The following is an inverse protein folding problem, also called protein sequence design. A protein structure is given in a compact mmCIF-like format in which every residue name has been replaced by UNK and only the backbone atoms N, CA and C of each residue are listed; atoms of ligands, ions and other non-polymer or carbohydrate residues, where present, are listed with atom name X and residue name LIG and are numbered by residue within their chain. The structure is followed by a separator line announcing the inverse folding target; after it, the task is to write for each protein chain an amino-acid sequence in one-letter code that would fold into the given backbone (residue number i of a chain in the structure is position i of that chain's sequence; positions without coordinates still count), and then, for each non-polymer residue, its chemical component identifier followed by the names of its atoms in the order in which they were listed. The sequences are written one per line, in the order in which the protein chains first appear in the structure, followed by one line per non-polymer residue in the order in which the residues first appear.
data_IF_014207239500
#
_entry.id   IF_014207239500
#
_cell.length_a   1.000
_cell.length_b   1.000
_cell.length_c   1.000
_cell.angle_alpha   90.00
_cell.angle_beta   90.00
_cell.angle_gamma   90.00
#
_symmetry.space_group_name_H-M   'P 1'
#
loop_
_entity.id
_entity.type
_entity.pdbx_description
1 polymer ?
#
# COMPACT_ATOMS: atom_id res chain seq x y z
N UNK A 1 -13.95 3.68 -17.05
CA UNK A 1 -12.85 2.65 -15.57
C UNK A 1 -11.57 2.87 -14.94
N UNK A 2 -11.67 2.16 -14.27
CA UNK A 2 -10.18 2.62 -13.32
C UNK A 2 -9.57 0.81 -13.61
N UNK A 3 -8.06 0.98 -13.62
CA UNK A 3 -7.60 -0.68 -13.78
C UNK A 3 -6.57 -0.70 -12.60
N UNK A 4 -5.71 -2.42 -12.64
CA UNK A 4 -4.55 -2.11 -12.22
C UNK A 4 -3.31 -2.29 -13.01
N UNK A 5 -2.43 -2.11 -12.10
CA UNK A 5 -0.91 -1.77 -12.74
C UNK A 5 0.06 -2.48 -11.90
N UNK A 6 0.85 -3.37 -11.95
CA UNK A 6 1.60 -3.61 -10.94
C UNK A 6 3.06 -3.79 -11.90
N UNK A 7 4.31 -3.59 -10.68
CA UNK A 7 5.68 -4.07 -11.30
C UNK A 7 5.93 -4.54 -9.97
N UNK A 8 6.59 -6.04 -10.68
CA UNK A 8 7.63 -6.97 -9.84
C UNK A 8 8.94 -6.73 -10.07
N UNK A 9 9.62 -6.75 -9.07
CA UNK A 9 11.30 -6.55 -9.36
C UNK A 9 12.08 -7.78 -10.11
N UNK A 10 11.32 -8.88 -9.55
CA UNK A 10 11.91 -10.18 -10.58
C UNK A 10 11.52 -10.12 -12.04
N UNK A 11 10.75 -9.31 -12.51
CA UNK A 11 9.97 -9.51 -13.81
C UNK A 11 11.35 -8.68 -14.87
N UNK A 12 12.44 -8.05 -13.80
CA UNK A 12 13.75 -7.54 -14.49
C UNK A 12 15.07 -7.55 -14.14
N UNK A 13 15.12 -8.61 -13.25
CA UNK A 13 16.00 -9.19 -12.66
C UNK A 13 15.72 -10.71 -11.77
N UNK A 14 16.61 -11.28 -11.14
CA UNK A 14 16.65 -12.67 -10.08
C UNK A 14 16.35 -11.86 -9.05
N UNK A 15 16.32 -12.63 -7.76
CA UNK A 15 15.84 -12.21 -6.80
C UNK A 15 17.49 -12.29 -5.75
N UNK A 16 17.97 -13.22 -6.27
CA UNK A 16 19.32 -13.31 -5.79
C UNK A 16 20.39 -12.64 -6.31
N UNK A 17 20.20 -11.72 -6.73
CA UNK A 17 21.01 -10.41 -7.31
C UNK A 17 20.27 -9.34 -6.55
N UNK A 18 20.66 -8.74 -5.22
CA UNK A 18 19.84 -7.83 -5.06
C UNK A 18 20.30 -6.29 -5.83
N UNK A 19 19.35 -5.31 -5.71
CA UNK A 19 20.09 -4.40 -6.62
C UNK A 19 19.13 -3.41 -6.23
N UNK A 20 19.90 -2.16 -5.64
CA UNK A 20 19.01 -0.82 -4.88
C UNK A 20 18.11 -0.05 -5.87
N UNK A 21 18.33 0.12 -6.99
CA UNK A 21 17.16 1.14 -8.17
C UNK A 21 16.70 -0.29 -9.26
N UNK A 22 15.26 -0.15 -8.95
CA UNK A 22 14.58 -1.00 -10.08
C UNK A 22 13.62 -0.36 -10.86
N UNK A 23 13.49 -0.85 -12.11
CA UNK A 23 12.51 0.08 -12.62
C UNK A 23 11.93 -0.68 -13.84
N UNK A 24 10.82 -0.44 -14.30
CA UNK A 24 10.54 -1.15 -15.55
C UNK A 24 9.30 -0.02 -16.10
N UNK A 25 9.02 -0.39 -17.52
CA UNK A 25 8.21 0.18 -18.23
C UNK A 25 6.51 -0.67 -18.51
N UNK A 26 5.84 -0.41 -17.44
CA UNK A 26 4.27 -0.96 -17.16
C UNK A 26 3.47 -0.41 -18.08
N UNK A 27 3.04 -1.33 -19.20
CA UNK A 27 2.27 -1.09 -20.12
C UNK A 27 0.22 -1.06 -19.46
N UNK A 28 -0.43 -0.70 -19.18
CA UNK A 28 -1.97 -0.41 -18.96
C UNK A 28 -2.20 -1.14 -19.50
N UNK A 29 -3.34 -2.05 -18.87
CA UNK A 29 -4.12 -3.00 -19.41
C UNK A 29 -5.53 -2.59 -20.51
N UNK A 30 -5.47 -1.47 -20.86
CA UNK A 30 -6.27 -0.73 -21.86
C UNK A 30 -5.34 1.13 -21.79
N UNK A 31 -5.62 1.58 -22.96
CA UNK A 31 -5.19 2.91 -22.84
C UNK A 31 -6.70 3.70 -22.03
N UNK A 32 -5.88 5.14 -21.77
CA UNK A 32 -6.57 6.03 -21.49
C UNK A 32 -6.52 7.28 -22.17
N UNK A 33 -7.22 8.07 -22.30
CA UNK A 33 -8.10 9.28 -22.82
C UNK A 33 -6.94 10.43 -22.78
N UNK A 34 -6.27 10.29 -21.48
CA UNK A 34 -5.02 10.88 -20.96
C UNK A 34 -4.46 10.33 -20.12
N UNK A 35 -2.94 11.09 -20.12
CA UNK A 35 -2.23 10.37 -18.29
C UNK A 35 -3.64 10.26 -17.31
N UNK A 36 -3.42 8.72 -16.65
CA UNK A 36 -4.35 8.55 -15.72
C UNK A 36 -3.50 9.25 -13.97
N UNK A 37 -4.11 9.24 -13.15
CA UNK A 37 -3.34 9.35 -11.78
C UNK A 37 -3.21 7.89 -11.17
N UNK A 38 -1.87 7.68 -10.23
CA UNK A 38 -1.39 6.77 -10.43
C UNK A 38 -1.16 6.15 -8.98
N UNK A 39 -2.08 6.44 -8.20
CA UNK A 39 -1.92 6.09 -6.67
C UNK A 39 -1.28 4.77 -6.73
N UNK A 40 -0.25 4.64 -5.90
CA UNK A 40 1.01 3.47 -6.05
C UNK A 40 1.23 3.15 -4.26
N UNK A 41 1.59 1.55 -4.34
CA UNK A 41 1.50 0.91 -2.95
C UNK A 41 1.93 0.15 -2.67
N UNK A 42 2.76 -0.26 -1.80
CA UNK A 42 3.44 -1.19 -1.69
C UNK A 42 3.25 -2.77 -1.18
N UNK A 43 2.94 -4.03 -1.92
CA UNK A 43 2.12 -4.70 -1.43
C UNK A 43 2.99 -6.12 -1.43
N UNK A 44 4.39 -6.04 -2.06
CA UNK A 44 5.56 -7.19 -1.61
C UNK A 44 6.81 -6.86 -1.55
N UNK A 45 7.35 -7.35 -0.60
CA UNK A 45 8.86 -7.02 -0.08
C UNK A 45 9.59 -8.39 0.69
N UNK A 46 10.62 -8.33 -0.08
CA UNK A 46 11.91 -9.54 0.87
C UNK A 46 13.41 -8.19 0.87
N UNK A 47 13.69 -7.99 2.39
CA UNK A 47 14.95 -7.16 2.93
C UNK A 47 15.48 -7.50 4.07
N UNK A 48 16.85 -7.56 3.89
CA UNK A 48 17.79 -7.94 4.30
C UNK A 48 17.88 -7.69 6.15
N UNK A 49 17.75 -8.35 7.14
CA UNK A 49 17.70 -7.70 8.54
C UNK A 49 18.74 -7.15 8.76
N UNK A 50 20.11 -7.07 8.21
CA UNK A 50 21.04 -6.28 8.86
C UNK A 50 21.16 -5.21 8.82
N UNK A 51 20.51 -4.31 7.70
CA UNK A 51 20.43 -3.33 7.36
C UNK A 51 18.71 -2.88 7.15
N UNK A 52 19.01 -1.30 7.82
CA UNK A 52 17.53 -0.44 7.51
C UNK A 52 16.63 -0.99 6.52
N UNK A 53 15.56 -1.17 7.12
CA UNK A 53 14.31 -1.86 5.98
C UNK A 53 14.11 -0.26 5.15
N UNK A 54 14.23 0.32 4.14
CA UNK A 54 14.24 1.14 3.07
C UNK A 54 13.87 0.52 1.79
N UNK A 55 12.39 1.38 1.58
CA UNK A 55 11.91 0.95 0.00
C UNK A 55 11.03 2.48 -0.24
N UNK A 56 11.09 2.56 -1.32
CA UNK A 56 10.57 3.99 -2.19
C UNK A 56 9.65 3.58 -3.22
N UNK A 57 8.42 3.43 -3.65
CA UNK A 57 7.80 3.35 -4.88
C UNK A 57 7.11 4.60 -5.56
N UNK A 58 7.96 5.23 -6.66
CA UNK A 58 7.39 5.50 -7.80
C UNK A 58 7.03 5.66 -8.86
N UNK A 59 6.16 6.39 -9.63
CA UNK A 59 6.28 6.66 -11.30
C UNK A 59 6.70 7.49 -11.69
N UNK A 60 6.98 7.55 -12.68
CA UNK A 60 7.45 8.85 -13.83
C UNK A 60 6.84 8.11 -14.93
N UNK A 61 7.31 9.45 -16.09
CA UNK A 61 6.73 9.41 -17.66
C UNK A 61 5.37 8.86 -18.09
N UNK A 62 4.54 9.22 -16.66
CA UNK A 62 3.05 8.49 -17.10
C UNK A 62 2.49 9.28 -18.43
N UNK A 63 2.16 8.63 -19.74
CA UNK A 63 1.54 8.13 -20.70
C UNK A 63 0.04 8.30 -20.47
N UNK A 64 -0.56 8.00 -22.17
CA UNK A 64 -2.07 7.57 -21.76
C UNK A 64 -2.30 5.96 -21.53
N UNK A 65 -0.80 5.13 -22.27
CA UNK A 65 -0.94 3.53 -22.20
C UNK A 65 0.39 3.01 -21.38
N UNK A 66 1.05 3.95 -20.61
CA UNK A 66 2.55 3.12 -19.89
C UNK A 66 2.83 4.27 -18.70
N UNK A 67 3.48 3.48 -17.89
CA UNK A 67 4.53 4.69 -16.99
C UNK A 67 5.68 4.05 -16.80
N UNK A 68 6.47 4.19 -16.11
CA UNK A 68 7.91 3.69 -15.19
C UNK A 68 7.43 3.64 -14.03
N UNK A 69 7.53 2.39 -13.41
CA UNK A 69 7.18 2.48 -12.12
C UNK A 69 8.85 1.89 -11.62
N UNK A 70 9.16 2.44 -10.39
CA UNK A 70 10.07 2.80 -9.42
C UNK A 70 9.93 1.86 -8.21
N UNK A 71 10.77 1.04 -7.84
CA UNK A 71 10.99 0.75 -6.22
C UNK A 71 11.98 0.36 -6.29
N UNK A 72 12.29 1.37 -5.33
CA UNK A 72 13.99 1.76 -4.83
C UNK A 72 14.53 1.61 -3.59
N UNK A 73 15.46 1.01 -3.23
CA UNK A 73 15.89 1.27 -1.75
C UNK A 73 17.29 1.86 -1.86
N UNK A 74 17.59 2.03 -0.92
CA UNK A 74 18.93 3.14 -0.30
C UNK A 74 20.21 2.63 0.46
N UNK A 75 20.78 3.83 0.46
CA UNK A 75 22.30 3.62 1.10
C UNK A 75 22.84 1.61 1.10
N UNK A 76 22.79 1.45 2.11
CA UNK A 76 23.54 -0.09 2.45
C UNK A 76 22.03 -1.27 2.29
N UNK A 77 20.88 -1.01 1.84
CA UNK A 77 20.09 -1.86 2.03
C UNK A 77 20.14 -2.82 1.10
N UNK A 78 20.12 -4.19 1.18
CA UNK A 78 20.04 -5.33 0.44
C UNK A 78 18.57 -5.97 0.35
N UNK A 79 18.40 -5.20 -1.52
CA UNK A 79 16.75 -5.48 -1.56
C UNK A 79 16.87 -6.90 -2.85
N UNK A 80 16.09 -7.64 -1.91
CA UNK A 80 15.87 -9.18 -3.07
C UNK A 80 14.95 -9.04 -3.83
N UNK A 81 13.54 -8.52 -3.53
CA UNK A 81 12.73 -8.68 -4.27
C UNK A 81 11.80 -7.45 -3.85
N UNK A 82 10.82 -7.30 -4.37
CA UNK A 82 9.12 -6.73 -4.25
C UNK A 82 8.32 -6.39 -5.27
N UNK A 83 6.86 -6.11 -4.96
CA UNK A 83 5.67 -5.80 -5.45
C UNK A 83 4.98 -4.53 -5.22
N UNK A 84 5.01 -3.24 -5.97
CA UNK A 84 4.56 -2.19 -5.75
C UNK A 84 3.04 -2.54 -7.00
N UNK A 85 2.08 -1.89 -6.59
CA UNK A 85 0.75 -1.67 -7.53
C UNK A 85 -0.23 -0.14 -7.44
N UNK A 86 -0.87 0.05 -8.99
CA UNK A 86 -1.37 1.10 -8.88
C UNK A 86 -3.03 0.55 -9.06
N UNK A 87 -3.78 1.94 -8.44
CA UNK A 87 -5.34 1.90 -9.02
C UNK A 87 -5.02 2.98 -9.75
N UNK A 88 -5.08 2.58 -11.42
CA UNK A 88 -5.03 3.71 -12.40
C UNK A 88 -6.42 4.81 -12.23
N UNK A 89 -6.33 5.33 -12.10
CA UNK A 89 -7.85 6.42 -12.09
C UNK A 89 -7.72 7.39 -13.25
N UNK A 90 -8.80 6.66 -14.09
CA UNK A 90 -9.50 7.31 -15.34
C UNK A 90 -8.90 8.85 -15.07
N UNK A 91 -8.66 9.59 -15.86
CA UNK A 91 -8.58 11.25 -16.13
C UNK A 91 -10.21 11.90 -15.60
N UNK A 92 -10.93 11.16 -16.30
CA UNK A 92 -12.77 11.20 -16.35
C UNK A 92 -12.89 11.28 -15.00
N UNK A 93 -12.59 10.25 -14.34
CA UNK A 93 -12.81 10.31 -12.34
C UNK A 93 -12.71 11.03 -11.57
N UNK A 94 -13.49 12.31 -11.91
CA UNK A 94 -12.78 13.59 -11.26
C UNK A 94 -13.71 13.47 -9.74
N UNK A 95 -14.06 12.47 -9.42
CA UNK A 95 -14.70 12.71 -7.63
C UNK A 95 -14.06 12.12 -7.46
N UNK A 96 -13.10 11.03 -7.55
CA UNK A 96 -11.28 10.87 -6.93
C UNK A 96 -10.76 11.83 -6.62
N UNK A 97 -10.15 11.84 -5.44
CA UNK A 97 -9.25 12.33 -4.70
C UNK A 97 -8.10 11.76 -4.63
N UNK A 98 -6.43 11.93 -4.42
CA UNK A 98 -5.96 11.09 -3.96
C UNK A 98 -4.36 12.04 -4.02
N UNK A 99 -3.60 11.72 -3.00
CA UNK A 99 -2.51 12.11 -2.97
C UNK A 99 -1.33 11.49 -1.61
N UNK A 100 -0.10 12.33 -1.14
CA UNK A 100 0.58 11.73 -0.55
C UNK A 100 0.96 12.54 0.69
N UNK A 101 1.65 12.15 1.89
CA UNK A 101 2.00 12.80 2.60
C UNK A 101 3.55 12.36 2.87
N UNK A 102 4.58 12.56 3.26
CA UNK A 102 5.50 12.25 4.24
C UNK A 102 5.91 12.63 5.40
N UNK A 103 5.83 12.09 6.39
CA UNK A 103 6.41 11.96 7.90
C UNK A 103 7.71 11.91 7.79
N UNK A 104 8.89 12.87 8.09
CA UNK A 104 9.94 13.01 8.07
C UNK A 104 10.84 13.18 9.43
N UNK A 105 11.48 11.81 9.93
CA UNK A 105 12.03 12.45 11.49
C UNK A 105 13.69 12.72 11.12
N UNK A 106 14.05 12.26 9.94
CA UNK A 106 15.66 12.71 10.02
C UNK A 106 15.62 14.29 9.64
N UNK A 107 14.59 14.98 8.86
CA UNK A 107 14.55 16.20 8.65
C UNK A 107 13.91 17.45 9.98
N UNK A 108 12.89 16.34 10.38
CA UNK A 108 12.09 17.09 11.67
C UNK A 108 12.25 16.09 12.79
N UNK A 109 12.59 15.95 13.46
CA UNK A 109 12.63 15.11 14.73
C UNK A 109 10.81 14.91 15.55
N UNK A 110 10.51 16.36 15.77
CA UNK A 110 9.70 16.93 15.77
C UNK A 110 7.99 16.48 14.86
N UNK A 111 8.24 15.74 14.10
CA UNK A 111 7.37 15.70 12.64
C UNK A 111 6.17 14.72 13.40
N UNK A 112 5.26 15.49 13.59
CA UNK A 112 4.01 14.90 14.61
C UNK A 112 3.55 13.35 13.60
N UNK A 113 2.91 12.69 14.33
CA UNK A 113 2.47 11.31 14.04
C UNK A 113 0.92 11.15 13.11
N UNK A 114 0.53 12.87 13.41
CA UNK A 114 -1.25 12.49 12.65
C UNK A 114 -0.55 14.35 11.95
N UNK A 115 -1.04 13.94 10.90
CA UNK A 115 -1.35 15.63 10.09
C UNK A 115 -2.94 15.58 9.78
N UNK A 116 -3.25 16.50 9.57
CA UNK A 116 -4.55 17.59 9.06
C UNK A 116 -4.59 16.84 7.28
N UNK A 117 -5.15 16.44 6.48
CA UNK A 117 -4.84 16.41 4.98
C UNK A 117 -6.54 17.09 4.47
N UNK A 118 -6.35 18.24 3.95
CA UNK A 118 -7.18 19.22 3.14
C UNK A 118 -7.21 18.84 1.98
N UNK A 119 -8.71 18.37 1.27
CA UNK A 119 -9.04 17.75 0.42
C UNK A 119 -9.11 19.43 -0.71
N UNK A 120 -8.41 19.24 -2.05
CA UNK A 120 -8.40 20.57 -3.00
C UNK A 120 -9.94 20.56 -3.07
N UNK A 121 -11.00 19.89 -2.93
CA UNK A 121 -12.14 20.52 -2.98
C UNK A 121 -12.81 19.63 -2.14
N UNK A 122 -14.40 20.07 -1.34
CA UNK A 122 -14.95 19.44 -0.55
C UNK A 122 -15.66 18.53 -1.15
N UNK A 123 -16.29 17.43 -1.03
CA UNK A 123 -16.79 16.78 -1.18
C UNK A 123 -18.49 17.02 -0.65
N UNK A 124 -19.45 16.05 -0.92
CA UNK A 124 -21.25 16.74 -0.47
C UNK A 124 -21.24 15.72 0.94
N UNK A 125 -20.68 14.96 0.84
CA UNK A 125 -20.79 14.41 2.54
C UNK A 125 -19.50 13.85 2.65
N UNK A 126 -18.86 13.39 3.74
CA UNK A 126 -18.02 12.46 4.20
C UNK A 126 -17.55 11.51 3.37
N UNK A 127 -16.53 11.70 2.16
CA UNK A 127 -15.98 10.28 1.35
C UNK A 127 -15.52 9.12 2.09
N UNK A 128 -15.49 8.12 1.51
CA UNK A 128 -14.23 7.11 1.94
C UNK A 128 -13.32 7.58 2.02
N UNK A 129 -12.32 7.22 2.43
CA UNK A 129 -10.76 7.73 2.53
C UNK A 129 -10.17 6.22 3.00
N UNK A 130 -9.58 5.96 2.38
CA UNK A 130 -8.33 4.65 2.35
C UNK A 130 -6.75 5.05 2.13
N UNK A 131 -5.89 4.38 2.89
CA UNK A 131 -4.80 5.13 2.74
C UNK A 131 -3.39 3.74 2.69
N UNK A 132 -2.47 3.74 2.49
CA UNK A 132 -1.17 3.07 2.58
C UNK A 132 -0.38 3.19 1.88
N UNK A 133 1.10 2.54 2.31
CA UNK A 133 2.55 3.14 2.34
C UNK A 133 2.66 3.08 1.24
N UNK A 134 3.52 4.00 0.57
CA UNK A 134 4.51 3.67 -0.90
C UNK A 134 6.17 4.14 -0.41
N UNK A 135 6.34 4.39 0.69
CA UNK A 135 7.74 4.53 1.20
C UNK A 135 8.07 4.25 3.09
N UNK A 136 8.81 3.94 3.23
CA UNK A 136 9.42 4.08 4.68
C UNK A 136 11.05 3.49 4.58
N UNK A 137 11.92 4.34 5.49
CA UNK A 137 13.22 4.01 6.38
C UNK A 137 13.08 3.72 7.81
N UNK A 138 13.29 2.42 8.28
CA UNK A 138 12.94 1.91 9.55
C UNK A 138 14.15 1.49 9.85
N UNK A 139 14.48 1.80 11.35
CA UNK A 139 16.33 1.08 11.39
C UNK A 139 16.10 -0.37 11.46
N UNK A 140 17.24 -0.99 11.49
CA UNK A 140 17.36 -2.36 11.45
C UNK A 140 17.31 -3.18 12.76
N UNK A 141 17.47 -2.50 14.14
CA UNK A 141 17.77 -2.60 15.39
C UNK A 141 17.17 -3.17 16.19
N UNK A 142 15.88 -2.96 15.70
CA UNK A 142 14.19 -3.03 16.57
C UNK A 142 13.39 -3.88 15.46
N UNK A 143 12.40 -4.12 15.97
CA UNK A 143 10.75 -5.06 15.01
C UNK A 143 10.25 -3.71 15.08
N UNK A 144 9.73 -4.18 13.16
CA UNK A 144 8.79 -3.19 12.26
C UNK A 144 8.09 -3.12 12.80
N UNK A 145 7.72 -1.87 13.20
CA UNK A 145 6.04 -1.42 13.61
C UNK A 145 6.17 -0.20 12.83
N UNK A 146 5.14 -0.17 11.52
CA UNK A 146 4.51 0.75 11.27
C UNK A 146 2.98 0.43 10.66
N UNK A 147 2.32 1.75 11.15
CA UNK A 147 0.96 1.61 11.05
C UNK A 147 0.19 3.36 10.43
N UNK A 148 -0.55 2.79 9.38
CA UNK A 148 -1.26 4.13 8.51
C UNK A 148 -2.96 4.11 8.91
N UNK A 149 -3.49 5.30 9.31
CA UNK A 149 -4.36 5.36 9.35
C UNK A 149 -5.51 6.58 8.89
N UNK A 150 -6.62 6.94 8.27
CA UNK A 150 -7.73 7.77 8.26
C UNK A 150 -8.52 8.07 9.34
N UNK A 151 -8.98 9.11 9.89
CA UNK A 151 -9.68 9.37 11.01
C UNK A 151 -9.76 10.76 10.86
N UNK A 152 -11.23 11.13 11.41
CA UNK A 152 -11.41 12.84 11.74
C UNK A 152 -12.15 13.10 10.32
N UNK A 153 -12.79 12.24 9.59
CA UNK A 153 -12.95 12.16 8.33
C UNK A 153 -14.34 13.10 7.64
N UNK A 154 -14.36 13.95 7.40
CA UNK A 154 -15.34 15.19 7.10
C UNK A 154 -14.79 15.55 5.80
N UNK A 155 -16.40 16.18 4.97
CA UNK A 155 -16.78 16.98 3.82
C UNK A 155 -14.90 18.11 3.19
N UNK A 156 -14.35 18.32 4.27
CA UNK A 156 -13.24 19.16 3.52
C UNK A 156 -12.00 18.55 3.51
N UNK A 157 -11.78 17.16 4.43
CA UNK A 157 -10.67 16.82 4.57
C UNK A 157 -10.54 14.97 5.43
N UNK A 158 -9.65 15.38 6.31
CA UNK A 158 -9.12 13.87 7.20
C UNK A 158 -7.93 13.76 7.62
N UNK A 159 -7.87 12.87 9.26
CA UNK A 159 -6.16 13.08 9.77
C UNK A 159 -5.94 11.76 9.21
N UNK A 160 -4.62 12.16 8.70
CA UNK A 160 -3.70 11.29 8.29
C UNK A 160 -2.75 11.04 9.38
N UNK A 161 -2.84 9.46 9.89
CA UNK A 161 -1.98 8.98 10.74
C UNK A 161 -0.80 8.57 10.35
N UNK A 162 0.54 8.14 10.90
CA UNK A 162 1.66 7.76 10.45
C UNK A 162 2.20 6.95 11.20
N UNK A 163 1.88 5.87 12.01
CA UNK A 163 2.35 6.00 13.45
C UNK A 163 3.48 4.58 13.93
N UNK A 164 4.16 4.26 14.62
CA UNK A 164 5.10 3.79 15.36
C UNK A 164 4.91 3.58 16.48
N UNK A 165 5.53 2.07 17.17
CA UNK A 165 5.04 2.03 18.82
C UNK A 165 6.23 0.94 18.93
N UNK A 166 5.65 0.41 20.91
CA UNK A 166 7.07 0.36 21.29
C UNK A 166 8.65 0.99 21.41
N UNK A 167 10.00 0.25 20.70
CA UNK A 167 11.10 0.63 20.40
C UNK A 167 11.19 1.14 19.37
N UNK A 168 10.28 1.04 18.26
CA UNK A 168 10.78 1.02 16.93
C UNK A 168 11.45 2.21 16.77
N UNK A 169 12.27 2.10 15.74
CA UNK A 169 13.04 3.23 14.93
C UNK A 169 12.90 3.66 13.98
N UNK A 170 11.59 4.86 13.27
CA UNK A 170 11.30 5.81 12.60
C UNK A 170 12.24 6.54 11.56
N UNK A 171 12.77 6.80 10.68
CA UNK A 171 13.32 7.82 10.13
C UNK A 171 12.64 8.54 9.27
N UNK A 172 12.14 7.65 8.45
CA UNK A 172 10.89 8.35 7.66
C UNK A 172 9.56 7.37 7.15
N UNK A 173 8.55 8.21 7.03
CA UNK A 173 7.27 6.97 5.90
C UNK A 173 6.96 7.71 5.34
N UNK A 174 6.26 7.67 3.92
CA UNK A 174 5.81 8.38 3.21
C UNK A 174 3.92 7.35 3.31
N UNK A 175 2.63 8.08 3.20
CA UNK A 175 1.50 7.55 2.79
C UNK A 175 0.83 7.66 1.87
N UNK A 176 0.33 7.22 0.72
CA UNK A 176 -0.42 7.97 -0.08
C UNK A 176 -2.06 7.24 0.43
N UNK A 177 -2.49 8.21 -0.45
CA UNK A 177 -4.06 8.33 -0.17
C UNK A 177 -5.01 8.60 -1.40
N UNK A 178 -6.29 7.66 -1.04
CA UNK A 178 -7.53 7.72 -2.15
C UNK A 178 -8.48 8.17 -1.47
N UNK A 179 -9.56 9.19 -1.88
CA UNK A 179 -10.79 9.58 -1.28
C UNK A 179 -11.98 9.62 -2.14
N UNK A 180 -12.99 9.10 -2.63
CA UNK A 180 -13.96 9.14 -2.85
C UNK A 180 -15.30 9.15 -2.24
N UNK A 181 -16.73 9.50 -3.02
CA UNK A 181 -17.75 10.03 -2.25
C UNK A 181 -18.54 8.48 -1.58
N UNK A 182 -18.66 8.61 -0.92
CA UNK A 182 -19.41 7.64 0.41
C UNK A 182 -20.35 6.57 -0.16
N UNK A 183 -21.27 6.66 -1.11
CA UNK A 183 -22.32 6.46 -1.95
C UNK A 183 -21.90 6.12 -3.60
N UNK A 184 -21.13 6.15 -3.57
CA UNK A 184 -19.90 5.92 -5.34
C UNK A 184 -20.58 4.31 -5.41
N UNK A 185 -20.87 3.97 -6.67
CA UNK A 185 -21.55 2.70 -6.70
C UNK A 185 -20.65 1.95 -7.33
N UNK A 186 -20.26 0.67 -7.66
CA UNK A 186 -19.87 -0.23 -7.87
C UNK A 186 -17.63 -0.15 -7.80
N UNK A 187 -18.16 0.45 -6.50
CA UNK A 187 -16.53 0.70 -5.82
C UNK A 187 -16.67 0.16 -4.47
N UNK A 188 -15.72 -1.06 -3.52
CA UNK A 188 -15.57 -1.25 -2.65
C UNK A 188 -14.26 -0.92 -1.88
N UNK A 189 -14.64 -0.44 -0.67
CA UNK A 189 -13.00 -0.32 -0.19
C UNK A 189 -12.73 -1.08 1.75
N UNK A 190 -11.93 -1.45 1.78
CA UNK A 190 -11.29 -2.15 3.19
C UNK A 190 -10.11 -2.09 3.57
N UNK A 191 -10.07 -1.58 5.37
CA UNK A 191 -8.64 -2.31 5.66
C UNK A 191 -8.81 -3.54 6.63
N UNK A 192 -8.12 -4.82 5.70
CA UNK A 192 -8.22 -5.66 6.47
C UNK A 192 -6.43 -6.21 7.46
N UNK A 193 -7.04 -6.87 8.74
CA UNK A 193 -5.98 -7.36 9.23
C UNK A 193 -5.51 -9.01 9.66
N UNK A 194 -4.73 -9.04 9.78
CA UNK A 194 -4.20 -10.98 10.26
C UNK A 194 -4.63 -11.15 11.59
N UNK A 195 -4.84 -10.11 12.40
CA UNK A 195 -5.49 -9.39 13.89
C UNK A 195 -6.84 -10.70 13.95
N UNK A 196 -7.80 -10.33 12.87
CA UNK A 196 -9.02 -10.88 12.29
C UNK A 196 -9.33 -11.95 12.31
N UNK A 197 -8.33 -12.90 12.32
CA UNK A 197 -8.14 -14.70 11.99
C UNK A 197 -6.79 -15.22 13.18
N UNK A 198 -6.37 -14.52 13.89
CA UNK A 198 -5.61 -14.75 14.87
C UNK A 198 -5.43 -13.52 15.92
N UNK A 199 -4.64 -14.33 17.03
CA UNK A 199 -3.92 -12.91 17.99
C UNK A 199 -2.32 -13.23 17.74
N UNK A 200 -2.23 -11.40 17.62
CA UNK A 200 -1.12 -11.16 17.28
C UNK A 200 0.69 -12.33 18.08
N UNK A 201 0.10 -12.68 19.26
CA UNK A 201 0.94 -13.30 19.83
C UNK A 201 1.19 -14.60 19.75
N UNK A 202 0.48 -15.02 18.45
CA UNK A 202 0.49 -16.06 17.66
C UNK A 202 0.94 -16.16 16.42
N UNK A 203 2.13 -15.74 16.34
CA UNK A 203 2.26 -15.66 14.66
C UNK A 203 2.44 -16.66 14.14
N UNK A 204 1.87 -16.56 13.17
CA UNK A 204 2.10 -17.34 11.55
C UNK A 204 2.23 -16.91 10.40
N UNK A 205 2.89 -17.92 9.16
CA UNK A 205 3.69 -17.09 7.88
C UNK A 205 2.53 -16.79 6.97
N UNK A 206 0.69 -18.05 6.82
CA UNK A 206 0.00 -17.96 6.33
C UNK A 206 -0.98 -17.37 7.02
N UNK A 207 -1.73 -16.50 6.24
CA UNK A 207 -3.10 -16.22 6.72
C UNK A 207 -3.73 -15.65 5.77
N UNK A 208 -5.15 -16.02 5.84
CA UNK A 208 -6.14 -15.99 4.97
C UNK A 208 -7.30 -15.35 5.51
N UNK A 209 -8.88 -15.06 5.02
CA UNK A 209 -10.17 -14.62 5.13
C UNK A 209 -10.72 -14.24 3.91
N UNK A 210 -12.24 -14.45 3.53
CA UNK A 210 -12.91 -14.32 2.75
C UNK A 210 -13.87 -13.10 3.50
N UNK A 211 -13.94 -12.18 2.53
CA UNK A 211 -14.94 -11.20 2.63
C UNK A 211 -16.21 -10.73 1.34
N UNK A 212 -16.80 -10.22 1.96
CA UNK A 212 -18.31 -9.92 1.12
C UNK A 212 -17.86 -8.13 0.97
N UNK A 213 -18.77 -8.24 -0.46
CA UNK A 213 -18.34 -6.51 -0.84
C UNK A 213 -19.82 -5.82 -0.25
N UNK A 214 -20.71 -6.52 0.69
CA UNK A 214 -21.88 -6.09 1.19
C UNK A 214 -22.92 -5.52 0.47
N UNK A 215 -23.49 -4.60 0.56
CA UNK A 215 -24.49 -3.80 -0.49
C UNK A 215 -23.57 -3.67 -1.55
N UNK A 216 -22.36 -3.42 -2.22
CA UNK A 216 -22.03 -3.20 -3.37
C UNK A 216 -22.16 -4.25 -4.26
N UNK A 217 -22.75 -3.41 -5.21
CA UNK A 217 -23.17 -4.25 -6.72
C UNK A 217 -22.33 -4.17 -7.31
N UNK A 218 -21.56 -5.40 -8.50
CA UNK A 218 -20.47 -5.45 -9.26
C UNK A 218 -20.69 -5.78 -10.47
N UNK A 219 -21.30 -5.25 -11.70
CA UNK A 219 -21.50 -5.95 -12.90
C UNK A 219 -20.65 -7.00 -14.25
N UNK A 220 -19.39 -7.00 -13.61
CA UNK A 220 -18.19 -7.85 -13.48
C UNK A 220 -17.27 -8.55 -12.30
N UNK A 221 -16.64 -8.99 -12.87
CA UNK A 221 -15.52 -9.29 -11.46
C UNK A 221 -14.50 -8.36 -11.45
N UNK A 222 -14.72 -7.90 -9.90
CA UNK A 222 -13.86 -6.59 -9.94
C UNK A 222 -12.51 -6.59 -10.39
N UNK A 223 -11.61 -5.63 -10.97
CA UNK A 223 -10.38 -5.47 -10.36
C UNK A 223 -9.83 -4.88 -9.12
N UNK A 224 -9.09 -5.36 -8.46
CA UNK A 224 -8.71 -5.49 -6.83
C UNK A 224 -7.66 -4.94 -6.85
N UNK A 225 -7.39 -3.89 -6.16
CA UNK A 225 -6.04 -3.24 -5.54
C UNK A 225 -5.71 -3.07 -4.36
N UNK A 226 -4.75 -3.53 -4.01
CA UNK A 226 -4.27 -3.92 -1.95
C UNK A 226 -2.31 -3.79 -2.29
N UNK A 227 -2.71 -2.90 -1.18
CA UNK A 227 -1.40 -2.27 -0.31
C UNK A 227 -0.79 -2.12 0.74
N UNK A 228 0.02 -2.43 1.94
CA UNK A 228 -0.19 -2.20 3.14
C UNK A 228 -0.55 -1.30 3.65
N UNK A 229 -1.20 -1.18 4.75
CA UNK A 229 -1.00 -0.38 5.54
C UNK A 229 -0.54 -0.31 7.14
N UNK A 230 0.00 -1.45 7.80
CA UNK A 230 0.24 -1.78 8.65
C UNK A 230 1.28 -3.25 8.54
N UNK A 231 2.01 -3.04 9.39
CA UNK A 231 3.05 -4.11 9.88
C UNK A 231 3.45 -4.23 11.17
N UNK A 232 3.78 -5.36 11.63
CA UNK A 232 4.51 -5.62 13.15
C UNK A 232 5.08 -6.61 13.21
N UNK A 233 6.62 -6.92 12.42
CA UNK A 233 7.60 -8.02 12.08
C UNK A 233 8.74 -7.63 13.36
N UNK A 234 9.19 -9.33 13.71
CA UNK A 234 10.05 -9.07 14.10
C UNK A 234 11.64 -8.78 13.54
N UNK A 235 12.97 -8.17 13.67
CA UNK A 235 13.75 -7.80 13.29
C UNK A 235 15.11 -8.95 13.40
N UNK A 236 14.56 -9.66 13.99
CA UNK A 236 16.28 -10.95 13.66
C UNK A 236 16.09 -11.83 12.83
N UNK A 237 15.11 -11.86 11.76
CA UNK A 237 15.06 -12.20 10.35
C UNK A 237 14.76 -11.21 9.34
N UNK A 238 14.45 -12.02 8.06
CA UNK A 238 14.42 -10.69 6.60
C UNK A 238 13.18 -10.01 6.52
N UNK A 239 12.84 -8.93 6.52
CA UNK A 239 11.71 -8.33 6.48
C UNK A 239 11.18 -8.82 5.19
N UNK A 240 9.90 -9.75 5.39
CA UNK A 240 9.54 -10.52 4.42
C UNK A 240 8.31 -10.59 4.28
N UNK A 241 7.25 -9.73 3.50
CA UNK A 241 5.88 -9.49 3.75
C UNK A 241 5.27 -9.49 2.35
N UNK A 242 4.16 -9.95 2.39
CA UNK A 242 3.23 -9.94 1.05
C UNK A 242 1.40 -9.90 1.41
N UNK A 243 1.36 -9.22 0.52
CA UNK A 243 -0.59 -8.96 0.66
C UNK A 243 -0.85 -9.48 -1.06
N UNK A 244 -2.03 -10.08 -0.86
CA UNK A 244 -2.59 -10.48 -2.35
C UNK A 244 -4.46 -10.99 -1.81
N UNK A 245 -5.00 -10.85 -3.02
CA UNK A 245 -5.95 -10.97 -3.47
C UNK A 245 -6.22 -12.59 -4.16
N UNK A 246 -7.43 -13.58 -3.81
CA UNK A 246 -7.62 -14.58 -4.55
C UNK A 246 -9.16 -14.80 -4.61
N UNK A 247 -9.54 -15.70 -5.43
CA UNK A 247 -11.44 -16.29 -5.61
C UNK A 247 -12.31 -14.90 -5.52
N UNK A 248 -11.98 -13.83 -6.43
CA UNK A 248 -12.43 -12.52 -6.76
C UNK A 248 -13.79 -12.85 -7.34
N UNK A 249 -14.62 -12.83 -7.23
CA UNK A 249 -16.04 -13.04 -7.90
C UNK A 249 -16.90 -11.41 -7.63
N UNK A 250 -17.71 -11.27 -8.07
CA UNK A 250 -18.42 -9.77 -7.90
C UNK A 250 -19.46 -10.17 -6.95
N UNK A 251 -19.13 -10.96 -5.52
CA UNK A 251 -19.92 -10.82 -4.20
C UNK A 251 -18.86 -10.86 -3.21
N UNK A 252 -17.42 -10.59 -3.56
CA UNK A 252 -16.65 -10.80 -2.45
C UNK A 252 -15.02 -11.51 -2.93
N UNK A 253 -14.14 -11.51 -2.36
CA UNK A 253 -12.60 -11.99 -2.54
C UNK A 253 -12.24 -12.89 -1.07
N UNK A 254 -11.21 -13.29 -0.93
CA UNK A 254 -10.42 -13.62 -0.35
C UNK A 254 -9.13 -12.90 -0.53
N UNK A 255 -8.66 -12.48 0.79
CA UNK A 255 -7.72 -11.79 0.77
C UNK A 255 -6.55 -12.32 1.60
N UNK A 256 -5.11 -12.32 1.67
CA UNK A 256 -4.12 -13.13 1.97
C UNK A 256 -3.42 -12.21 2.65
N UNK A 257 -2.05 -12.57 3.77
CA UNK A 257 -0.97 -11.55 3.92
C UNK A 257 -0.10 -12.66 4.65
N UNK A 258 0.79 -13.05 3.96
CA UNK A 258 1.40 -14.12 4.54
C UNK A 258 3.28 -13.68 4.35
N UNK A 259 3.98 -14.19 5.26
CA UNK A 259 5.28 -14.51 5.08
C UNK A 259 5.90 -15.58 4.97
N UNK A 260 7.08 -15.86 5.02
CA UNK A 260 7.77 -16.84 4.90
C UNK A 260 9.21 -16.95 5.35
N UNK A 261 9.89 -18.07 5.06
CA UNK A 261 11.47 -18.82 5.92
C UNK A 261 11.45 -18.28 7.80
N UNK A 262 12.03 -17.90 7.91
CA UNK A 262 12.14 -17.52 9.21
C UNK A 262 11.60 -15.99 10.08
N UNK A 263 11.05 -15.86 9.30
CA UNK A 263 10.42 -14.25 9.82
C UNK A 263 8.91 -14.69 10.37
N UNK A 264 9.32 -14.02 11.49
CA UNK A 264 8.20 -13.97 12.43
C UNK A 264 7.10 -12.52 12.52
N UNK A 265 6.34 -12.76 12.09
CA UNK A 265 4.92 -11.40 11.24
C UNK A 265 4.32 -11.71 12.52
N UNK A 266 4.46 -10.70 13.62
CA UNK A 266 3.18 -10.68 14.31
C UNK A 266 2.22 -9.82 14.46
N UNK A 267 2.04 -8.79 13.24
CA UNK A 267 0.57 -8.49 12.76
C UNK A 267 0.89 -8.03 11.44
N UNK A 268 0.01 -7.81 10.76
CA UNK A 268 -0.13 -7.07 9.52
C UNK A 268 -1.45 -6.79 8.57
N UNK A 269 -1.46 -5.51 8.12
CA UNK A 269 -2.92 -4.70 7.56
C UNK A 269 -2.73 -4.73 6.07
N UNK A 270 -3.52 -4.37 5.18
CA UNK A 270 -3.42 -3.91 3.78
C UNK A 270 -5.09 -3.30 3.20
N UNK A 271 -4.94 -1.90 2.47
CA UNK A 271 -6.15 -1.60 2.20
C UNK A 271 -6.75 -2.14 0.80
N UNK A 272 -7.27 -2.59 0.52
CA UNK A 272 -8.38 -3.33 -0.80
C UNK A 272 -8.98 -2.28 -1.30
N UNK A 273 -8.99 -2.38 -2.35
CA UNK A 273 -9.93 -1.56 -3.47
C UNK A 273 -10.65 -2.40 -4.03
N UNK A 274 -11.26 -2.89 -4.73
CA UNK A 274 -12.25 -3.22 -5.64
C UNK A 274 -13.40 -2.59 -6.70
N UNK A 275 -12.72 -2.48 -7.48
CA UNK A 275 -13.33 -1.51 -8.90
C UNK A 275 -13.64 -2.21 -10.02
N UNK A 276 -14.79 -1.40 -10.93
CA UNK A 276 -15.30 -1.90 -12.16
C UNK A 276 -14.79 -0.98 -12.96
#
# INVERSE_FOLDING_TARGET
MSTISQFDTQAVRVWNQPQLDNFAQVTFPRPFVAPPRLPLGIRELDQDKSKNIRVKATTEKVNNTSAVYHLTAWADTVFYSGVAESLNLAPANLEFLNGEHTRNLLADPKSPASVRINFERPFVTPPKVVVFFNEFDIDRSKNWRLRTTATNIDVSGFTLNIETWADTILYSAQAAWIAYPEDREHIFSASVNTQEVRLWNAPQLQQSKSINFGNTEFWKTPNVFIAWNEFDIDAKANFRLKAYVDNVSQSGLTWHIDSWADTVLYSAGATIIAVN
#
